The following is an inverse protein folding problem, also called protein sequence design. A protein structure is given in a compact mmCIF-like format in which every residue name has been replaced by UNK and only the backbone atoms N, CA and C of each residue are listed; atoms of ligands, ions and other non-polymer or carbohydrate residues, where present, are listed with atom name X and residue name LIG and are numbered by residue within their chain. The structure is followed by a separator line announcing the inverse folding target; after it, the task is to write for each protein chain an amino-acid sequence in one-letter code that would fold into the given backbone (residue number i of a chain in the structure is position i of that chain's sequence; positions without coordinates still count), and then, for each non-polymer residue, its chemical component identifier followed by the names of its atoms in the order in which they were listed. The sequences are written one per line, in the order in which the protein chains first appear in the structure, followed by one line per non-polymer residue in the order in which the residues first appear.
data_IF_780450758706
#
_entry.id   IF_780450758706
#
_cell.length_a   1.000
_cell.length_b   1.000
_cell.length_c   1.000
_cell.angle_alpha   90.00
_cell.angle_beta   90.00
_cell.angle_gamma   90.00
#
_symmetry.space_group_name_H-M   'P 1'
#
loop_
_entity.id
_entity.type
_entity.pdbx_description
1 polymer ?
#
# COMPACT_ATOMS: atom_id res chain seq x y z
N UNK A 1 2.86 18.51 13.93
CA UNK A 1 2.85 19.10 12.54
C UNK A 1 4.27 19.60 11.83
N UNK A 2 5.59 20.27 12.32
CA UNK A 2 6.37 20.59 11.66
C UNK A 2 6.48 19.52 10.81
N UNK A 3 6.63 18.36 10.96
CA UNK A 3 7.70 16.97 10.22
C UNK A 3 6.54 16.26 9.16
N UNK A 4 5.65 16.75 9.43
CA UNK A 4 4.53 16.30 8.55
C UNK A 4 4.21 17.36 6.81
N UNK A 5 4.46 18.38 7.06
CA UNK A 5 4.53 19.83 6.91
C UNK A 5 5.81 19.66 5.55
N UNK A 6 6.95 19.52 6.24
CA UNK A 6 7.79 19.02 5.57
C UNK A 6 8.14 17.79 4.76
N UNK A 7 7.48 16.83 4.78
CA UNK A 7 7.35 15.76 3.81
C UNK A 7 6.76 15.66 2.84
N UNK A 8 5.53 16.39 2.59
CA UNK A 8 4.51 16.73 1.76
C UNK A 8 5.35 17.52 1.05
N UNK A 9 6.22 18.67 1.27
CA UNK A 9 6.87 19.76 0.72
C UNK A 9 7.89 18.80 -0.61
N UNK A 10 8.58 18.09 0.19
CA UNK A 10 9.33 16.66 -0.32
C UNK A 10 8.73 15.96 -1.26
N UNK A 11 7.52 15.49 -1.17
CA UNK A 11 6.98 15.01 -2.26
C UNK A 11 6.63 15.46 -3.04
N UNK A 12 6.24 16.77 -3.07
CA UNK A 12 6.07 17.63 -3.93
C UNK A 12 7.32 17.67 -5.19
N UNK A 13 8.18 17.96 -4.22
CA UNK A 13 9.61 18.37 -5.35
C UNK A 13 10.13 17.39 -5.92
N UNK A 14 9.93 15.91 -5.32
CA UNK A 14 10.35 14.67 -6.18
C UNK A 14 9.49 14.48 -6.92
N UNK A 15 8.05 14.46 -6.93
CA UNK A 15 7.37 14.48 -8.02
C UNK A 15 7.17 15.64 -9.19
N UNK A 16 8.39 16.46 -8.77
CA UNK A 16 8.60 17.33 -10.51
C UNK A 16 9.26 16.24 -11.17
N UNK A 17 10.82 15.28 -10.45
CA UNK A 17 11.54 14.37 -11.41
C UNK A 17 11.32 13.72 -11.63
N UNK A 18 9.73 12.83 -11.34
CA UNK A 18 9.53 11.55 -11.12
C UNK A 18 8.72 11.39 -12.43
N UNK A 19 8.89 10.02 -13.27
CA UNK A 19 8.06 9.49 -14.39
C UNK A 19 6.81 9.17 -13.69
N UNK A 20 5.83 9.08 -14.34
CA UNK A 20 4.37 9.24 -14.33
C UNK A 20 3.98 7.78 -14.77
N UNK A 21 2.46 7.14 -14.42
CA UNK A 21 2.39 5.76 -14.34
C UNK A 21 3.28 4.73 -14.04
N UNK A 22 3.44 4.76 -12.74
CA UNK A 22 4.46 3.99 -11.70
C UNK A 22 3.13 3.20 -10.65
N UNK A 23 3.69 2.79 -9.73
CA UNK A 23 3.34 2.02 -8.70
C UNK A 23 3.71 2.79 -7.36
N UNK A 24 2.69 3.12 -6.87
CA UNK A 24 2.58 4.04 -5.11
C UNK A 24 2.18 3.11 -4.40
N UNK A 25 3.48 2.92 -2.99
CA UNK A 25 2.62 3.07 -2.14
C UNK A 25 2.72 3.59 -1.36
N UNK A 26 1.40 3.57 -0.44
CA UNK A 26 0.51 5.44 -0.07
C UNK A 26 -0.33 4.41 1.40
N UNK A 27 1.05 4.74 2.27
CA UNK A 27 0.40 4.38 4.02
C UNK A 27 0.79 4.86 4.96
N UNK A 28 1.06 4.77 6.36
CA UNK A 28 1.71 4.87 7.35
C UNK A 28 3.02 5.33 7.50
N UNK A 29 3.50 5.40 8.60
CA UNK A 29 4.95 5.21 9.29
C UNK A 29 5.67 4.04 8.88
N UNK A 30 4.99 2.84 9.32
CA UNK A 30 6.16 1.78 8.81
C UNK A 30 6.30 1.68 7.29
N UNK A 31 5.39 1.73 6.36
CA UNK A 31 5.81 1.75 5.08
C UNK A 31 6.91 2.79 4.70
N UNK A 32 6.98 4.01 5.30
CA UNK A 32 7.77 4.96 4.99
C UNK A 32 8.95 4.41 4.84
N UNK A 33 9.95 3.24 5.64
CA UNK A 33 10.69 2.96 5.95
C UNK A 33 11.39 1.63 4.98
N UNK A 34 10.25 1.33 3.99
CA UNK A 34 10.19 0.35 3.20
C UNK A 34 11.27 0.53 2.29
N UNK A 35 12.51 -0.31 2.31
CA UNK A 35 13.78 -0.54 1.59
C UNK A 35 13.48 -0.18 0.21
N UNK A 36 12.71 0.65 -0.25
CA UNK A 36 12.12 0.44 -2.27
C UNK A 36 13.50 0.47 -2.95
N UNK A 37 14.47 0.79 -3.03
CA UNK A 37 15.54 0.71 -3.87
C UNK A 37 15.95 -0.37 -4.07
N UNK A 38 16.49 -0.95 -2.98
CA UNK A 38 16.94 -2.14 -2.39
C UNK A 38 15.86 -3.58 -3.24
N UNK A 39 14.76 -3.43 -2.64
CA UNK A 39 13.68 -4.61 -3.08
C UNK A 39 13.37 -3.69 -4.86
N UNK A 40 13.27 -2.63 -5.18
CA UNK A 40 12.97 -2.75 -6.82
C UNK A 40 14.55 -3.37 -7.57
N UNK A 41 15.44 -3.30 -7.15
CA UNK A 41 16.51 -3.72 -7.40
C UNK A 41 16.42 -5.24 -7.33
N UNK A 42 16.42 -6.05 -6.47
CA UNK A 42 15.98 -7.18 -6.23
C UNK A 42 14.72 -8.09 -7.17
N UNK A 43 14.17 -7.24 -7.33
CA UNK A 43 12.66 -7.95 -7.74
C UNK A 43 11.73 -7.81 -8.75
N UNK A 44 12.35 -6.08 -8.71
CA UNK A 44 11.10 -5.44 -10.07
C UNK A 44 12.06 -4.00 -10.83
N UNK A 45 13.29 -4.22 -11.69
CA UNK A 45 14.35 -3.84 -12.07
C UNK A 45 13.59 -2.84 -12.65
N UNK A 46 12.63 -3.00 -13.84
CA UNK A 46 12.32 -2.61 -14.94
C UNK A 46 10.73 -1.72 -14.55
N UNK A 47 10.35 -2.10 -13.23
CA UNK A 47 8.85 -1.25 -12.59
C UNK A 47 9.42 0.05 -12.26
N UNK A 48 8.04 1.00 -12.12
CA UNK A 48 8.41 2.56 -11.62
C UNK A 48 7.77 2.94 -10.22
N UNK A 49 8.62 2.70 -9.40
CA UNK A 49 8.27 2.70 -7.91
C UNK A 49 8.04 3.81 -7.27
N UNK A 50 7.36 4.25 -6.33
CA UNK A 50 6.95 5.60 -5.50
C UNK A 50 6.53 5.29 -4.37
N UNK A 51 6.99 5.51 -3.14
CA UNK A 51 6.55 5.26 -1.60
C UNK A 51 6.22 7.16 -1.54
N UNK A 52 5.04 7.26 -1.04
CA UNK A 52 4.53 8.19 -0.70
C UNK A 52 3.87 8.12 0.72
N UNK A 53 4.23 7.36 1.44
CA UNK A 53 3.67 7.02 3.02
C UNK A 53 4.10 8.12 4.11
N UNK A 54 3.35 8.33 4.65
CA UNK A 54 3.39 9.75 5.30
C UNK A 54 2.84 9.45 6.70
N UNK A 55 3.52 9.75 7.94
CA UNK A 55 3.41 9.35 9.56
C UNK A 55 2.12 9.84 10.13
N UNK A 56 1.53 9.04 10.48
CA UNK A 56 -0.05 10.08 11.02
C UNK A 56 -0.60 10.19 9.94
N UNK A 57 -0.68 9.30 9.04
CA UNK A 57 -2.00 9.22 8.20
C UNK A 57 -3.26 8.57 8.41
N UNK A 58 -4.45 9.15 8.44
CA UNK A 58 -5.43 8.79 8.58
C UNK A 58 -6.89 8.81 7.60
N UNK A 59 -7.46 8.21 7.63
CA UNK A 59 -8.47 8.26 6.74
C UNK A 59 -9.39 9.69 6.27
N UNK A 60 -9.15 10.39 7.26
CA UNK A 60 -9.93 11.93 7.56
C UNK A 60 -9.16 12.64 6.75
N UNK A 61 -7.91 12.70 6.31
CA UNK A 61 -6.59 13.24 5.32
C UNK A 61 -6.12 13.02 4.68
N UNK A 62 -6.37 11.28 3.92
CA UNK A 62 -6.04 10.87 3.12
C UNK A 62 -5.92 11.02 1.78
N UNK A 63 -7.40 11.64 1.75
CA UNK A 63 -8.14 11.86 0.48
C UNK A 63 -7.08 13.34 0.11
N UNK A 64 -7.06 14.52 0.85
CA UNK A 64 -6.46 15.36 0.67
C UNK A 64 -4.95 15.01 0.02
N UNK A 65 -4.33 14.38 0.86
CA UNK A 65 -2.68 14.05 0.66
C UNK A 65 -2.03 13.30 -0.28
N UNK A 66 -3.89 12.56 -0.54
CA UNK A 66 -3.23 11.78 -1.89
C UNK A 66 -2.99 12.46 -3.27
N UNK A 67 -4.34 13.83 -3.02
CA UNK A 67 -4.31 14.76 -4.15
C UNK A 67 -2.65 15.73 -4.37
N UNK A 68 -2.35 16.11 -3.24
CA UNK A 68 -1.00 17.01 -3.07
C UNK A 68 0.15 15.68 -3.05
N UNK A 69 0.57 14.54 -2.63
CA UNK A 69 1.54 14.11 -2.93
C UNK A 69 1.46 12.88 -3.93
N UNK A 70 0.29 12.00 -4.17
CA UNK A 70 0.33 10.73 -5.32
C UNK A 70 -0.14 11.39 -6.48
N UNK A 71 -1.05 12.22 -6.50
CA UNK A 71 -2.05 12.37 -7.35
C UNK A 71 -1.04 12.53 -9.10
N UNK A 72 -0.53 13.55 -8.86
CA UNK A 72 0.53 14.14 -9.91
C UNK A 72 1.41 13.07 -10.30
N UNK A 73 1.22 12.09 -9.46
CA UNK A 73 2.33 10.90 -10.32
C UNK A 73 0.95 10.01 -11.80
N UNK A 74 0.58 10.39 -11.53
CA UNK A 74 -0.55 9.68 -12.35
C UNK A 74 -0.61 8.16 -12.13
N UNK A 75 -0.78 7.44 -11.05
CA UNK A 75 -0.57 6.25 -11.23
C UNK A 75 -1.11 5.23 -11.49
N UNK A 76 -0.40 3.65 -12.55
CA UNK A 76 -1.37 2.76 -12.85
C UNK A 76 -1.79 2.12 -11.77
N UNK A 77 -1.19 2.18 -10.53
CA UNK A 77 -1.52 1.26 -9.57
C UNK A 77 -1.50 2.29 -8.08
N UNK A 78 -1.97 2.02 -7.39
CA UNK A 78 -2.13 2.28 -5.84
C UNK A 78 -2.05 0.90 -4.75
N UNK A 79 -0.96 1.25 -4.17
CA UNK A 79 -1.32 0.05 -2.65
C UNK A 79 -1.24 1.14 -1.69
N UNK A 80 -3.07 0.66 -1.56
CA UNK A 80 -3.46 1.37 -0.12
C UNK A 80 -3.24 0.34 1.15
N UNK A 81 -2.27 1.37 2.50
CA UNK A 81 -1.82 1.06 3.45
C UNK A 81 -2.50 1.91 4.82
N UNK A 82 -3.60 1.68 4.92
CA UNK A 82 -4.34 3.19 5.72
C UNK A 82 -5.19 2.40 6.40
N UNK A 83 -5.68 3.03 7.74
CA UNK A 83 -6.49 2.43 8.93
C UNK A 83 -5.77 2.43 9.90
N UNK A 84 -5.01 2.04 9.78
CA UNK A 84 -3.90 1.81 11.38
C UNK A 84 -4.13 2.94 12.75
N UNK A 85 -3.96 4.04 12.30
CA UNK A 85 -4.41 5.11 12.68
C UNK A 85 -6.03 5.18 13.32
N UNK A 86 -6.74 4.49 12.64
CA UNK A 86 -8.56 4.99 12.42
C UNK A 86 -9.31 3.22 13.13
N UNK A 87 -8.14 3.03 13.92
CA UNK A 87 -9.32 1.55 14.79
C UNK A 87 -10.08 2.16 15.56
N UNK A 88 -9.83 2.98 16.37
CA UNK A 88 -11.05 3.80 17.16
C UNK A 88 -12.48 4.10 16.13
N UNK A 89 -12.19 4.75 14.88
CA UNK A 89 -13.13 5.56 14.49
C UNK A 89 -14.24 4.22 13.24
N UNK A 90 -12.77 3.11 13.14
CA UNK A 90 -13.62 1.75 12.46
C UNK A 90 -14.31 0.77 13.35
N UNK A 91 -14.29 0.83 14.86
CA UNK A 91 -15.23 0.75 15.85
C UNK A 91 -16.25 1.03 15.79
N UNK A 92 -16.10 2.46 16.49
CA UNK A 92 -17.14 3.77 17.15
C UNK A 92 -18.19 3.73 15.59
N UNK A 93 -17.54 3.90 14.57
CA UNK A 93 -18.45 4.24 13.96
C UNK A 93 -17.96 3.83 12.29
N UNK A 94 -18.13 2.47 12.43
CA UNK A 94 -17.92 2.00 11.01
C UNK A 94 -18.66 2.26 9.58
N UNK A 95 -19.76 3.49 9.82
CA UNK A 95 -20.14 3.43 8.40
C UNK A 95 -19.54 5.19 8.06
N UNK A 96 -18.65 5.79 8.79
CA UNK A 96 -18.45 6.82 8.53
C UNK A 96 -16.83 6.48 8.32
N UNK A 97 -16.03 5.36 8.74
CA UNK A 97 -14.73 4.92 8.21
C UNK A 97 -15.09 4.38 7.08
N UNK A 98 -16.15 3.92 6.45
CA UNK A 98 -16.35 3.23 5.02
C UNK A 98 -16.69 4.26 4.50
N UNK A 99 -17.47 5.37 4.31
CA UNK A 99 -17.67 6.35 3.46
C UNK A 99 -16.39 6.87 2.79
N UNK A 100 -15.58 7.82 4.44
CA UNK A 100 -14.25 8.44 4.09
C UNK A 100 -13.68 7.33 3.15
N UNK A 101 -13.40 6.01 4.07
CA UNK A 101 -12.57 5.43 2.46
C UNK A 101 -12.91 5.02 1.31
N UNK A 102 -14.53 4.98 0.76
CA UNK A 102 -14.79 5.60 -0.31
C UNK A 102 -14.66 6.69 -1.17
N UNK A 103 -14.30 7.47 -0.41
CA UNK A 103 -14.14 8.70 -1.18
C UNK A 103 -12.71 8.81 -1.75
N UNK A 104 -12.01 8.19 -0.64
CA UNK A 104 -10.52 8.73 -0.98
C UNK A 104 -10.42 7.61 -2.38
N UNK A 105 -10.75 6.04 -2.48
CA UNK A 105 -10.96 5.76 -3.52
C UNK A 105 -12.15 6.33 -5.04
N UNK A 106 -12.62 6.76 -4.61
CA UNK A 106 -13.10 8.12 -5.48
C UNK A 106 -12.29 8.92 -6.46
N UNK A 107 -11.14 9.50 -5.15
CA UNK A 107 -10.57 10.28 -5.66
C UNK A 107 -9.43 10.07 -6.33
N UNK A 108 -9.09 8.59 -6.23
CA UNK A 108 -7.87 8.22 -6.79
C UNK A 108 -8.45 7.88 -8.48
N UNK A 109 -9.66 7.48 -8.70
CA UNK A 109 -10.62 7.01 -9.67
C UNK A 109 -10.70 8.31 -10.36
N UNK A 110 -11.10 9.27 -9.57
CA UNK A 110 -10.90 10.71 -10.39
C UNK A 110 -9.49 10.93 -11.17
N UNK A 111 -8.93 10.97 -10.33
CA UNK A 111 -7.52 11.05 -11.17
C UNK A 111 -7.13 10.48 -12.11
N UNK A 112 -7.32 8.58 -12.18
CA UNK A 112 -6.77 8.25 -13.31
C UNK A 112 -8.21 6.86 -13.33
N UNK A 113 -8.89 6.94 -14.24
CA UNK A 113 -9.85 6.01 -14.23
C UNK A 113 -9.69 4.60 -14.05
N UNK A 114 -8.25 4.34 -14.84
CA UNK A 114 -7.63 3.16 -15.67
C UNK A 114 -6.14 2.62 -13.81
N UNK A 115 -6.72 3.68 -13.51
CA UNK A 115 -5.74 3.28 -12.00
C UNK A 115 -6.15 1.67 -10.82
N UNK A 116 -5.43 0.66 -11.03
CA UNK A 116 -5.53 -0.76 -10.54
C UNK A 116 -5.14 0.17 -8.90
N UNK A 117 -6.31 -0.65 -8.03
CA UNK A 117 -5.97 -0.06 -6.42
C UNK A 117 -6.36 -1.67 -5.32
N UNK A 118 -4.87 -1.73 -4.62
CA UNK A 118 -5.31 -2.70 -4.03
C UNK A 118 -4.94 -2.38 -2.14
N UNK A 119 -6.02 -2.56 -1.63
CA UNK A 119 -5.81 -2.28 -0.43
C UNK A 119 -5.59 -3.53 0.56
N UNK A 120 -4.22 -3.17 1.17
CA UNK A 120 -3.25 -4.39 1.84
C UNK A 120 -3.73 -3.86 3.44
N UNK A 121 -3.68 -5.71 3.95
CA UNK A 121 -4.83 -5.39 5.34
C UNK A 121 -3.03 -5.43 6.04
N UNK A 122 -3.64 -5.56 7.60
CA UNK A 122 -2.83 -5.23 8.78
C UNK A 122 -2.59 -6.52 9.19
N UNK A 123 -0.77 -6.98 9.84
CA UNK A 123 -0.57 -7.81 10.19
C UNK A 123 -1.30 -8.23 11.71
N UNK A 124 -1.76 -8.96 12.03
CA UNK A 124 -2.04 -9.13 13.50
C UNK A 124 -1.29 -9.60 14.49
N UNK A 125 -0.10 -9.45 14.67
CA UNK A 125 0.61 -10.33 15.70
C UNK A 125 0.39 -10.37 17.05
N UNK A 126 -0.60 -9.42 17.56
CA UNK A 126 -0.84 -9.36 19.28
C UNK A 126 -2.50 -10.38 18.99
N UNK A 127 -2.84 -10.86 17.87
CA UNK A 127 -4.10 -11.24 18.04
C UNK A 127 -4.93 -10.14 18.40
N UNK A 128 -5.21 -8.75 18.08
CA UNK A 128 -5.69 -7.94 18.73
C UNK A 128 -7.01 -7.53 17.77
N UNK A 129 -8.45 -7.72 18.64
CA UNK A 129 -9.68 -8.17 17.95
C UNK A 129 -10.22 -6.37 16.93
N UNK A 130 -9.32 -5.65 17.33
CA UNK A 130 -9.92 -4.37 16.52
C UNK A 130 -8.79 -4.31 15.27
N UNK A 131 -7.51 -4.91 14.96
CA UNK A 131 -7.52 -5.41 14.14
C UNK A 131 -8.06 -6.67 13.00
N UNK A 132 -8.25 -7.18 13.88
CA UNK A 132 -9.37 -7.93 12.95
C UNK A 132 -10.59 -7.45 12.42
N UNK A 133 -11.06 -6.44 12.77
CA UNK A 133 -12.20 -5.88 13.01
C UNK A 133 -11.99 -4.60 11.43
N UNK A 134 -10.77 -4.33 11.97
CA UNK A 134 -10.26 -3.28 10.96
C UNK A 134 -10.42 -4.12 9.31
N UNK A 135 -9.39 -4.88 9.14
CA UNK A 135 -9.18 -6.16 7.94
C UNK A 135 -10.54 -6.73 7.52
N UNK A 136 -11.54 -6.91 8.62
CA UNK A 136 -12.99 -7.30 8.11
C UNK A 136 -13.60 -6.34 7.43
N UNK A 137 -13.52 -5.03 7.78
CA UNK A 137 -13.79 -3.85 6.69
C UNK A 137 -13.25 -3.32 5.48
N UNK A 138 -11.73 -3.25 5.64
CA UNK A 138 -11.11 -3.19 4.62
C UNK A 138 -11.29 -4.31 3.30
N UNK A 139 -11.38 -5.30 3.95
CA UNK A 139 -11.77 -6.70 2.76
C UNK A 139 -13.02 -6.45 2.03
N UNK A 140 -14.45 -6.09 2.81
CA UNK A 140 -15.61 -5.25 2.64
C UNK A 140 -15.36 -4.05 1.73
N UNK A 141 -14.72 -3.53 1.59
CA UNK A 141 -14.86 -2.20 1.10
C UNK A 141 -14.28 -2.74 -0.24
N UNK A 142 -12.86 -3.63 -0.18
CA UNK A 142 -12.61 -3.83 -1.52
C UNK A 142 -13.28 -4.80 -2.24
N UNK A 143 -13.71 -5.32 -1.72
CA UNK A 143 -15.06 -6.44 -2.50
C UNK A 143 -16.14 -4.86 -3.15
N UNK A 144 -16.40 -4.63 -2.75
CA UNK A 144 -17.66 -3.56 -2.72
C UNK A 144 -17.53 -2.48 -3.97
N UNK A 145 -16.07 -2.35 -4.25
CA UNK A 145 -15.46 -1.01 -4.58
C UNK A 145 -14.69 -1.77 -5.82
N UNK A 146 -15.06 -2.87 -6.08
CA UNK A 146 -14.12 -3.97 -6.93
C UNK A 146 -12.49 -3.38 -6.77
N UNK A 147 -11.84 -3.80 -5.92
CA UNK A 147 -10.80 -3.17 -5.57
C UNK A 147 -9.77 -4.60 -5.04
N UNK A 148 -8.29 -4.72 -5.36
CA UNK A 148 -7.88 -5.85 -5.15
C UNK A 148 -7.77 -5.32 -3.68
N UNK A 149 -7.77 -7.01 -3.06
CA UNK A 149 -7.66 -7.02 -1.33
C UNK A 149 -6.29 -8.01 -1.24
N UNK A 150 -5.05 -7.75 -0.73
CA UNK A 150 -4.11 -8.57 -0.51
C UNK A 150 -3.89 -8.40 1.14
N UNK A 151 -4.05 -10.12 0.84
CA UNK A 151 -3.85 -10.28 2.54
C UNK A 151 -2.60 -10.80 2.98
N UNK A 152 -1.58 -9.92 4.01
CA UNK A 152 0.33 -10.24 4.09
C UNK A 152 0.03 -10.58 5.38
N UNK A 153 -1.25 -11.16 5.82
CA UNK A 153 -0.94 -12.30 7.25
C UNK A 153 -0.40 -13.36 7.10
N UNK A 154 -0.75 -13.96 5.72
CA UNK A 154 0.13 -15.86 5.88
C UNK A 154 1.48 -15.44 5.65
N UNK A 155 2.23 -14.77 4.78
CA UNK A 155 3.44 -14.65 4.97
C UNK A 155 4.15 -14.13 5.51
N UNK A 156 3.66 -13.31 6.94
CA UNK A 156 4.37 -13.63 7.97
C UNK A 156 4.64 -14.53 9.05
N UNK A 157 3.71 -15.95 8.53
CA UNK A 157 4.62 -17.14 9.46
C UNK A 157 5.42 -17.72 8.84
N UNK A 158 5.94 -17.40 7.93
CA UNK A 158 7.12 -18.48 7.41
C UNK A 158 8.74 -17.27 8.17
N UNK A 159 9.08 -18.61 8.43
CA UNK A 159 10.80 -18.14 9.29
C UNK A 159 10.98 -17.38 8.42
N UNK A 160 12.40 -16.59 8.75
CA UNK A 160 13.15 -15.58 7.95
C UNK A 160 14.22 -17.08 7.42
N UNK A 161 14.00 -17.54 7.40
CA UNK A 161 15.36 -18.84 6.82
C UNK A 161 14.51 -19.54 5.85
N UNK A 162 13.26 -19.71 5.50
CA UNK A 162 12.86 -20.12 5.05
C UNK A 162 12.11 -19.01 3.75
N UNK A 163 11.65 -18.08 4.29
CA UNK A 163 11.65 -16.52 3.61
C UNK A 163 13.16 -16.37 2.25
N UNK A 164 14.20 -16.33 3.30
CA UNK A 164 15.34 -16.57 2.25
C UNK A 164 15.98 -17.21 1.44
N UNK A 165 15.22 -18.95 1.75
CA UNK A 165 15.26 -19.85 0.35
C UNK A 165 14.35 -19.55 -0.79
N UNK A 166 13.45 -19.22 -0.36
CA UNK A 166 11.65 -19.17 -1.68
C UNK A 166 12.79 -17.39 -2.36
N UNK A 167 13.23 -16.61 -1.82
CA UNK A 167 13.46 -15.54 -2.22
C UNK A 167 14.81 -16.12 -3.36
N UNK A 168 15.78 -16.76 -2.66
CA UNK A 168 16.71 -17.61 -3.51
C UNK A 168 16.32 -18.34 -4.74
N UNK A 169 15.29 -19.31 -4.36
CA UNK A 169 14.72 -20.46 -5.27
C UNK A 169 14.02 -19.77 -6.35
N UNK A 170 13.04 -18.30 -6.09
CA UNK A 170 12.68 -17.28 -6.72
C UNK A 170 13.42 -16.54 -7.67
N UNK A 171 14.43 -15.89 -7.34
CA UNK A 171 15.85 -15.37 -8.44
C UNK A 171 16.16 -16.51 -9.12
N UNK A 172 16.67 -17.24 -8.32
CA UNK A 172 17.65 -19.28 -9.18
C UNK A 172 16.74 -19.45 -10.61
N UNK A 173 15.23 -19.23 -10.49
CA UNK A 173 14.79 -19.72 -11.25
C UNK A 173 14.09 -18.96 -12.90
N UNK A 174 14.15 -18.04 -12.64
CA UNK A 174 13.84 -16.72 -13.75
C UNK A 174 12.01 -16.68 -13.70
N UNK A 175 11.33 -17.11 -12.03
CA UNK A 175 10.24 -16.53 -12.27
C UNK A 175 9.69 -15.57 -12.07
N UNK A 176 10.35 -14.41 -12.41
CA UNK A 176 9.80 -12.87 -12.61
C UNK A 176 8.84 -13.21 -13.65
N UNK A 177 9.23 -13.65 -14.46
CA UNK A 177 8.08 -13.70 -15.87
C UNK A 177 6.81 -14.67 -15.60
N UNK A 178 6.63 -15.42 -14.68
CA UNK A 178 5.88 -16.19 -13.97
C UNK A 178 4.92 -15.51 -13.18
N UNK A 179 5.61 -14.41 -12.24
CA UNK A 179 4.66 -13.45 -11.37
C UNK A 179 4.24 -12.87 -11.93
N UNK A 180 4.96 -12.00 -13.31
CA UNK A 180 3.77 -10.77 -13.86
C UNK A 180 2.47 -11.76 -15.13
N UNK A 181 2.10 -12.82 -14.32
CA UNK A 181 0.98 -13.79 -15.14
C UNK A 181 0.15 -14.05 -14.85
N UNK A 182 -0.08 -13.97 -13.44
CA UNK A 182 -1.16 -14.58 -11.89
C UNK A 182 -1.63 -13.60 -11.29
N UNK A 183 -1.11 -12.71 -11.23
CA UNK A 183 -1.42 -11.29 -10.05
C UNK A 183 -0.54 -10.48 -9.51
N UNK A 184 0.31 -9.70 -10.28
CA UNK A 184 1.43 -8.96 -10.10
C UNK A 184 1.23 -8.30 -9.02
N UNK A 185 0.03 -7.88 -8.72
CA UNK A 185 -0.05 -6.85 -7.12
C UNK A 185 -0.03 -7.22 -6.51
N UNK A 186 -0.38 -8.78 -6.10
CA UNK A 186 -0.01 -9.54 -4.92
C UNK A 186 1.10 -9.81 -4.39
N UNK A 187 2.13 -10.54 -4.74
CA UNK A 187 3.03 -10.86 -5.02
C UNK A 187 3.33 -9.96 -4.92
N UNK A 188 3.67 -8.39 -5.33
CA UNK A 188 3.92 -7.49 -4.99
C UNK A 188 4.10 -6.73 -3.81
N UNK A 189 2.51 -6.91 -3.33
CA UNK A 189 2.53 -6.40 -1.78
C UNK A 189 2.93 -7.66 -0.55
N UNK A 190 3.03 -8.49 -1.15
CA UNK A 190 3.08 -9.70 -0.34
C UNK A 190 4.95 -9.52 0.42
N UNK A 191 5.70 -9.47 -0.93
CA UNK A 191 6.95 -8.64 -0.78
C UNK A 191 7.11 -7.68 -0.10
N UNK A 192 6.66 -6.42 -0.20
CA UNK A 192 7.21 -5.34 0.02
C UNK A 192 6.43 -5.19 1.45
N UNK A 193 5.51 -5.77 2.04
CA UNK A 193 4.69 -5.44 3.38
C UNK A 193 5.43 -6.67 4.30
N UNK A 194 6.18 -8.12 3.68
CA UNK A 194 6.27 -9.19 4.61
C UNK A 194 7.89 -9.04 5.34
N UNK A 195 8.38 -7.89 4.20
CA UNK A 195 9.80 -8.22 4.45
C UNK A 195 10.44 -6.25 4.78
N UNK A 196 9.29 -5.46 5.13
CA UNK A 196 9.48 -4.27 5.47
C UNK A 196 9.54 -4.67 7.17
#
# INVERSE_FOLDING_TARGET
MIKKENIIEKYKELNKLAEQNGIVIFGGCKDRDIAMCELKQAFFPDAVFYNRSIDGISIENAAELYSLCVAPLMPDTVLLHIGAEDLQLCSDSPSEFETKYRELIRQIRKNNKHCDIAIINFQNTNHSSDIEGLNKKLKYIADSEHCDYCDISAGCTRSSAQAKKEISFICNLGFVQTLQRKHPIYDMAEILFCYA
#
